data_IF_549111787261
#
_entry.id   IF_549111787261
#
_cell.length_a   1.000
_cell.length_b   1.000
_cell.length_c   1.000
_cell.angle_alpha   90.00
_cell.angle_beta   90.00
_cell.angle_gamma   90.00
#
_symmetry.space_group_name_H-M   'P 1'
#
loop_
_entity.id
_entity.type
_entity.pdbx_description
1 polymer ?
#
# COMPACT_ATOMS: atom_id res chain seq x y z
N UNK A 1 -39.84 14.41 6.78
CA UNK A 1 -39.90 13.56 5.28
C UNK A 1 -38.10 13.83 4.58
N UNK A 2 -37.51 13.33 4.93
CA UNK A 2 -35.74 13.24 4.32
C UNK A 2 -35.38 12.72 3.72
N UNK A 3 -35.53 13.37 2.64
CA UNK A 3 -34.86 12.89 1.11
C UNK A 3 -33.37 12.13 1.50
N UNK A 4 -32.86 11.18 1.19
CA UNK A 4 -31.90 10.04 0.68
C UNK A 4 -31.29 10.89 -0.61
N UNK A 5 -30.33 11.70 -0.33
CA UNK A 5 -29.77 11.84 -1.96
C UNK A 5 -28.91 10.47 -2.00
N UNK A 6 -29.29 9.62 -2.79
CA UNK A 6 -28.58 8.33 -3.78
C UNK A 6 -27.60 8.56 -4.58
N UNK A 7 -26.64 8.38 -3.66
CA UNK A 7 -25.03 8.27 -5.15
C UNK A 7 -25.04 7.45 -5.97
N UNK A 8 -25.76 8.39 -6.71
CA UNK A 8 -25.49 7.37 -8.55
C UNK A 8 -24.26 6.67 -8.97
N UNK A 9 -24.13 6.01 -9.34
CA UNK A 9 -23.14 5.25 -9.50
C UNK A 9 -22.75 5.72 -10.86
N UNK A 10 -22.40 6.37 -11.00
CA UNK A 10 -21.30 7.03 -12.61
C UNK A 10 -21.16 6.37 -13.01
N UNK A 11 -21.67 5.69 -14.00
CA UNK A 11 -21.81 5.07 -15.17
C UNK A 11 -19.92 5.74 -15.76
N UNK A 12 -18.57 5.07 -16.32
CA UNK A 12 -17.86 5.37 -17.01
C UNK A 12 -18.07 5.85 -17.94
N UNK A 13 -17.57 6.96 -18.09
CA UNK A 13 -17.65 7.70 -19.59
C UNK A 13 -16.95 6.68 -20.63
N UNK A 14 -17.49 5.45 -21.23
CA UNK A 14 -16.78 4.62 -22.26
C UNK A 14 -16.35 5.25 -23.41
N UNK A 15 -16.63 6.72 -23.79
CA UNK A 15 -16.29 7.26 -24.75
C UNK A 15 -14.63 7.74 -24.71
N UNK A 16 -13.89 7.47 -23.53
CA UNK A 16 -12.53 7.82 -23.29
C UNK A 16 -11.70 6.73 -23.39
N UNK A 17 -12.61 5.45 -23.24
CA UNK A 17 -11.44 3.87 -23.15
C UNK A 17 -11.30 3.39 -24.57
N UNK A 18 -9.94 3.24 -24.63
CA UNK A 18 -9.75 3.39 -26.11
C UNK A 18 -9.51 1.72 -26.41
N UNK A 19 -9.39 0.63 -25.24
CA UNK A 19 -9.11 -0.63 -25.28
C UNK A 19 -9.61 -1.76 -24.11
N UNK A 20 -9.66 -2.30 -24.21
CA UNK A 20 -10.26 -3.64 -22.81
C UNK A 20 -8.85 -3.71 -22.72
N UNK A 21 -8.04 -3.75 -22.41
CA UNK A 21 -6.81 -3.32 -21.39
C UNK A 21 -6.63 -2.49 -20.31
N UNK A 22 -7.10 -1.15 -21.11
CA UNK A 22 -7.48 0.31 -20.42
C UNK A 22 -8.79 0.03 -19.40
N UNK A 23 -9.48 -0.82 -19.89
CA UNK A 23 -10.56 -0.90 -18.78
C UNK A 23 -10.35 -1.94 -17.88
N UNK A 24 -9.25 -3.36 -18.32
CA UNK A 24 -9.35 -3.65 -17.09
C UNK A 24 -7.90 -3.12 -16.37
N UNK A 25 -7.32 -2.04 -16.52
CA UNK A 25 -6.34 -1.32 -15.73
C UNK A 25 -7.23 -0.64 -14.77
N UNK A 26 -7.89 0.14 -15.23
CA UNK A 26 -9.06 0.95 -14.60
C UNK A 26 -9.58 0.61 -13.46
N UNK A 27 -10.02 -0.85 -14.01
CA UNK A 27 -10.79 -1.41 -12.57
C UNK A 27 -10.03 -1.72 -11.41
N UNK A 28 -8.64 -2.50 -11.11
CA UNK A 28 -8.00 -2.24 -10.41
C UNK A 28 -7.60 -0.99 -9.84
N UNK A 29 -7.51 0.22 -10.06
CA UNK A 29 -7.38 1.54 -9.81
C UNK A 29 -8.84 1.65 -9.12
N UNK A 30 -9.99 1.65 -10.04
CA UNK A 30 -10.91 2.20 -9.20
C UNK A 30 -11.22 1.16 -7.60
N UNK A 31 -10.74 -0.27 -8.02
CA UNK A 31 -10.96 -1.59 -6.81
C UNK A 31 -9.85 -0.89 -6.29
N UNK A 32 -8.89 -0.17 -5.75
CA UNK A 32 -7.67 0.06 -5.25
C UNK A 32 -7.99 1.50 -4.17
N UNK A 33 -9.53 1.95 -4.36
CA UNK A 33 -9.52 3.53 -3.50
C UNK A 33 -10.17 2.92 -2.28
N UNK A 34 -10.41 1.72 -2.21
CA UNK A 34 -11.16 1.39 -0.39
C UNK A 34 -12.92 0.78 -1.26
N UNK A 35 -13.29 0.53 -0.25
CA UNK A 35 -14.70 -0.23 0.01
C UNK A 35 -16.15 0.56 0.04
N UNK A 36 -16.58 1.36 -0.84
CA UNK A 36 -17.87 2.23 -0.26
C UNK A 36 -18.84 1.76 0.44
N UNK A 37 -19.11 0.30 -0.09
CA UNK A 37 -20.36 -0.22 1.15
C UNK A 37 -20.02 -0.29 2.15
N UNK A 38 -18.42 -0.86 2.66
CA UNK A 38 -18.38 -0.98 3.79
C UNK A 38 -16.80 0.17 4.41
N UNK A 39 -17.41 0.84 3.35
CA UNK A 39 -16.20 1.86 4.29
C UNK A 39 -15.06 1.72 4.58
N UNK A 40 -14.87 0.80 4.35
CA UNK A 40 -13.14 0.53 4.50
C UNK A 40 -12.03 1.06 3.77
N UNK A 41 -11.05 0.63 4.13
CA UNK A 41 -9.61 0.05 3.18
C UNK A 41 -8.48 -0.41 4.25
N UNK A 42 -7.56 -0.91 3.11
CA UNK A 42 -6.46 -1.93 3.65
C UNK A 42 -5.24 -2.76 2.80
N UNK A 43 -5.06 -3.46 2.98
CA UNK A 43 -3.72 -3.99 1.93
C UNK A 43 -4.39 -4.58 0.74
N UNK A 44 -5.40 -4.88 0.86
CA UNK A 44 -6.31 -5.73 -0.22
C UNK A 44 -6.32 -4.59 -1.14
N UNK A 45 -6.68 -3.45 -0.92
CA UNK A 45 -6.63 -2.23 -1.83
C UNK A 45 -5.59 -1.92 -2.00
N UNK A 46 -4.68 -1.94 -1.88
CA UNK A 46 -3.27 -1.74 -1.67
C UNK A 46 -2.72 -2.51 -2.65
N UNK A 47 -3.08 -3.63 -3.05
CA UNK A 47 -2.66 -5.17 -3.68
C UNK A 47 -2.84 -5.31 -5.10
N UNK A 48 -4.68 -4.27 -5.28
CA UNK A 48 -5.15 -3.76 -6.23
C UNK A 48 -4.55 -3.03 -7.41
N UNK A 49 -3.68 -1.89 -6.28
CA UNK A 49 -2.98 -0.59 -6.89
C UNK A 49 -1.80 -1.08 -7.68
N UNK A 50 -1.08 -2.15 -6.67
CA UNK A 50 0.53 -2.74 -7.51
C UNK A 50 -0.32 -3.72 -8.78
N UNK A 51 -1.41 -4.29 -8.98
CA UNK A 51 -1.72 -5.05 -9.72
C UNK A 51 -2.31 -4.12 -11.01
N UNK A 52 -2.57 -3.18 -11.10
CA UNK A 52 -2.61 -1.70 -11.86
C UNK A 52 -1.63 -1.49 -12.26
N UNK A 53 -0.16 -1.28 -12.04
CA UNK A 53 0.91 -1.04 -12.32
C UNK A 53 1.62 -2.05 -13.16
N UNK A 54 1.34 -3.35 -12.54
CA UNK A 54 1.87 -4.30 -13.20
C UNK A 54 0.73 -4.66 -14.54
N UNK A 55 -0.49 -4.88 -14.77
CA UNK A 55 -0.79 -4.70 -15.64
C UNK A 55 -0.97 -3.81 -16.79
N UNK A 56 -0.36 -2.31 -16.60
CA UNK A 56 -0.54 -1.50 -17.33
C UNK A 56 1.01 -1.88 -17.84
N UNK A 57 1.67 -2.53 -17.20
CA UNK A 57 3.45 -2.55 -17.53
C UNK A 57 3.29 -3.81 -18.95
N UNK A 58 2.46 -4.70 -18.63
CA UNK A 58 2.00 -6.03 -18.96
C UNK A 58 1.43 -6.03 -20.09
N UNK A 59 1.14 -4.83 -20.41
CA UNK A 59 -0.18 -4.63 -21.84
C UNK A 59 0.96 -3.94 -23.04
N UNK A 60 1.63 -2.94 -22.05
CA UNK A 60 2.38 -1.73 -22.71
C UNK A 60 3.89 -1.46 -22.03
N UNK A 61 5.03 -2.44 -22.55
CA UNK A 61 6.14 -2.54 -21.89
C UNK A 61 6.97 -0.91 -21.83
N UNK A 62 6.20 -0.14 -22.49
CA UNK A 62 6.52 1.45 -22.54
C UNK A 62 6.12 2.13 -21.22
N UNK A 63 5.15 1.54 -20.42
CA UNK A 63 4.82 2.34 -19.00
C UNK A 63 5.53 2.43 -18.28
N UNK A 64 6.38 0.80 -17.84
CA UNK A 64 7.49 0.78 -16.57
C UNK A 64 8.57 0.31 -17.61
N UNK A 65 9.65 0.90 -17.77
CA UNK A 65 10.74 0.89 -18.57
C UNK A 65 11.96 0.75 -16.98
N UNK A 66 12.74 -0.61 -17.45
CA UNK A 66 13.20 -0.22 -16.30
C UNK A 66 14.09 0.89 -16.18
N UNK A 67 14.36 1.76 -16.46
CA UNK A 67 14.96 3.46 -16.16
C UNK A 67 13.80 3.87 -15.23
N UNK A 68 12.73 3.79 -14.83
CA UNK A 68 11.61 4.43 -14.66
C UNK A 68 10.78 3.65 -13.60
N UNK A 69 11.39 2.25 -13.27
CA UNK A 69 11.10 1.03 -12.52
C UNK A 69 10.94 2.14 -10.57
N UNK A 70 12.42 2.64 -10.04
CA UNK A 70 12.32 3.47 -9.04
C UNK A 70 11.38 4.53 -8.99
N UNK A 71 11.45 5.43 -9.92
CA UNK A 71 10.57 6.38 -10.22
C UNK A 71 9.07 6.38 -9.97
N UNK A 72 8.59 5.17 -10.29
CA UNK A 72 6.87 4.63 -10.17
C UNK A 72 7.09 4.16 -9.10
N UNK A 73 8.28 4.16 -8.11
CA UNK A 73 7.76 3.05 -6.73
C UNK A 73 8.19 4.50 -5.49
N UNK A 74 9.16 5.20 -6.05
CA UNK A 74 9.08 6.08 -5.09
C UNK A 74 8.23 7.46 -5.13
N UNK A 75 8.13 7.83 -6.58
CA UNK A 75 6.79 8.89 -6.96
C UNK A 75 5.21 8.64 -7.10
N UNK A 76 4.68 7.33 -7.93
CA UNK A 76 3.22 6.93 -8.21
C UNK A 76 2.93 6.32 -7.00
N UNK A 77 3.75 5.99 -6.32
CA UNK A 77 2.89 4.85 -5.00
C UNK A 77 2.65 5.93 -3.87
N UNK A 78 4.10 6.57 -4.02
CA UNK A 78 4.24 8.02 -2.72
C UNK A 78 2.75 8.75 -3.15
N UNK A 79 2.86 9.65 -4.31
CA UNK A 79 1.36 9.87 -4.38
C UNK A 79 0.07 9.29 -4.67
N UNK A 80 -0.20 7.86 -4.76
CA UNK A 80 -1.28 7.08 -4.46
C UNK A 80 -1.46 7.07 -2.95
N UNK A 81 -0.30 7.22 -2.12
CA UNK A 81 -0.58 6.80 -0.37
C UNK A 81 -1.11 8.02 -0.09
N UNK A 82 -0.48 9.36 -0.55
CA UNK A 82 -0.49 10.70 -0.04
C UNK A 82 -2.32 10.76 -0.50
N UNK A 83 -3.26 10.28 -1.38
CA UNK A 83 -4.06 10.66 -1.89
C UNK A 83 -4.80 9.37 -0.99
N UNK A 84 -4.72 8.35 -0.65
CA UNK A 84 -5.10 7.51 -0.08
C UNK A 84 -5.40 8.18 1.78
N UNK A 85 -4.41 8.56 2.35
CA UNK A 85 -4.39 9.09 3.66
C UNK A 85 -5.36 10.34 3.63
N UNK A 86 -5.24 10.74 2.51
CA UNK A 86 -6.52 11.89 2.32
C UNK A 86 -7.84 11.32 2.35
N UNK A 87 -8.41 10.53 1.41
CA UNK A 87 -9.17 9.63 1.35
C UNK A 87 -9.92 8.72 2.97
N UNK A 88 -8.93 7.94 3.45
CA UNK A 88 -9.01 7.47 5.07
C UNK A 88 -9.37 8.71 5.70
N UNK A 89 -9.18 10.18 5.31
CA UNK A 89 -9.29 11.24 6.98
C UNK A 89 -10.37 11.66 6.51
N UNK A 90 -10.62 12.11 5.61
CA UNK A 90 -11.75 12.72 4.72
C UNK A 90 -13.30 11.55 4.71
N UNK A 91 -12.97 10.41 4.81
CA UNK A 91 -14.24 9.95 4.67
C UNK A 91 -14.25 8.66 6.01
N UNK A 92 -13.50 9.09 6.71
CA UNK A 92 -13.31 8.44 8.35
C UNK A 92 -13.12 6.56 7.67
N UNK A 93 -12.80 6.44 6.83
CA UNK A 93 -12.60 4.83 6.63
C UNK A 93 -11.88 4.31 7.38
N UNK A 94 -13.15 2.54 7.85
CA UNK A 94 -12.32 2.32 8.58
C UNK A 94 -11.38 1.23 8.30
N UNK A 95 -10.07 0.48 9.08
CA UNK A 95 -9.05 -0.43 8.71
C UNK A 95 -10.02 -1.90 8.17
N UNK A 96 -9.89 -1.88 7.01
CA UNK A 96 -9.88 -3.68 6.41
C UNK A 96 -9.37 -4.80 7.24
N UNK A 97 -10.12 -4.93 8.00
CA UNK A 97 -9.51 -6.17 9.08
C UNK A 97 -8.91 -5.92 10.66
N UNK A 98 -9.07 -6.51 11.27
CA UNK A 98 -8.08 -6.64 12.57
C UNK A 98 -6.56 -6.75 11.83
N UNK A 99 -5.74 -6.64 12.62
CA UNK A 99 -4.17 -6.35 12.84
C UNK A 99 -3.53 -6.75 13.95
N UNK A 100 -4.00 -5.87 15.33
CA UNK A 100 -3.91 -6.04 16.51
C UNK A 100 -2.54 -5.05 16.54
N UNK A 101 -1.43 -4.76 17.45
CA UNK A 101 -0.52 -4.93 18.04
C UNK A 101 0.85 -5.26 17.17
N UNK A 102 0.62 -6.06 16.61
CA UNK A 102 1.53 -6.78 15.77
C UNK A 102 1.51 -6.73 14.47
N UNK A 103 0.02 -5.72 14.14
CA UNK A 103 -0.17 -5.17 12.89
C UNK A 103 1.48 -4.18 12.16
N UNK A 104 1.66 -4.12 11.27
CA UNK A 104 2.73 -3.04 10.47
C UNK A 104 1.87 -1.59 10.73
N UNK A 105 0.62 -1.47 10.02
CA UNK A 105 0.40 -0.22 10.16
C UNK A 105 -1.63 -1.03 9.70
N UNK A 106 -2.32 0.00 10.26
CA UNK A 106 -3.54 -0.62 10.27
C UNK A 106 -4.53 -0.40 8.47
N UNK A 107 -3.64 0.31 7.53
CA UNK A 107 -4.38 0.15 6.09
C UNK A 107 -3.09 -0.17 5.23
N UNK A 108 -1.69 0.17 5.22
CA UNK A 108 -0.74 -0.11 4.41
C UNK A 108 -0.08 -1.37 4.81
N UNK A 109 1.02 -1.60 3.55
CA UNK A 109 2.11 -2.79 3.78
C UNK A 109 3.58 -2.31 2.97
N UNK A 110 2.64 -2.52 1.56
CA UNK A 110 3.66 -1.65 0.70
C UNK A 110 4.48 -0.78 1.32
N UNK A 111 4.07 0.21 1.12
CA UNK A 111 5.10 1.46 1.65
C UNK A 111 6.01 1.31 3.13
N UNK A 112 6.11 -0.01 4.13
CA UNK A 112 7.31 -0.30 4.80
C UNK A 112 8.25 -1.38 4.06
N UNK A 113 7.61 -1.92 3.32
CA UNK A 113 8.33 -2.93 2.34
C UNK A 113 9.26 -1.48 1.78
N UNK A 114 9.24 -1.19 0.62
CA UNK A 114 9.95 -0.08 -0.05
C UNK A 114 10.56 0.67 0.60
N UNK A 115 10.19 1.38 1.65
CA UNK A 115 11.06 2.14 2.31
C UNK A 115 12.03 1.33 3.16
N UNK A 116 12.10 0.05 4.01
CA UNK A 116 13.06 -0.31 4.36
C UNK A 116 14.07 -0.82 2.96
N UNK A 117 14.07 -0.93 2.39
CA UNK A 117 14.89 -0.90 0.57
C UNK A 117 15.56 0.37 0.84
N UNK A 118 14.52 1.60 0.72
CA UNK A 118 15.29 2.82 0.63
C UNK A 118 16.43 3.11 1.57
N UNK A 119 16.42 2.51 2.75
CA UNK A 119 17.28 2.71 3.96
C UNK A 119 18.56 1.58 3.74
N UNK A 120 18.44 1.23 2.75
CA UNK A 120 20.37 0.54 2.62
C UNK A 120 21.16 1.88 2.64
N UNK A 121 20.83 2.38 1.94
CA UNK A 121 21.62 3.76 1.53
C UNK A 121 22.20 4.39 2.66
N UNK A 122 21.81 4.17 3.84
CA UNK A 122 21.81 4.56 5.25
C UNK A 122 22.84 3.93 6.19
N UNK A 123 23.06 2.57 6.08
CA UNK A 123 23.93 1.68 6.53
C UNK A 123 23.75 1.16 7.17
N UNK A 124 24.16 0.10 8.21
CA UNK A 124 23.78 -1.31 8.67
C UNK A 124 23.10 -0.78 10.05
N UNK A 125 23.40 0.48 10.69
CA UNK A 125 22.76 0.88 11.77
C UNK A 125 21.34 1.36 11.62
N UNK A 126 20.48 0.63 11.72
CA UNK A 126 18.76 1.02 12.36
C UNK A 126 19.27 2.12 13.29
N UNK A 127 18.79 3.62 12.75
CA UNK A 127 18.35 4.42 14.18
C UNK A 127 17.02 4.20 14.97
N UNK A 128 17.04 4.72 15.87
CA UNK A 128 16.05 4.31 16.99
C UNK A 128 15.17 5.37 16.33
N UNK A 129 13.60 4.96 17.13
CA UNK A 129 12.62 5.43 16.87
C UNK A 129 12.71 6.73 17.13
N UNK A 130 13.04 7.15 18.76
CA UNK A 130 13.26 8.43 18.98
C UNK A 130 13.77 9.70 18.45
N UNK A 131 15.13 8.93 17.51
CA UNK A 131 16.00 9.81 16.83
C UNK A 131 15.12 10.39 15.68
N UNK A 132 14.36 9.11 15.14
CA UNK A 132 13.94 9.59 13.09
C UNK A 132 12.49 10.52 14.49
N UNK A 133 11.83 10.54 15.22
CA UNK A 133 10.66 11.15 15.21
C UNK A 133 11.85 12.96 15.59
N UNK A 134 12.36 13.04 16.39
CA UNK A 134 13.07 13.79 16.28
C UNK A 134 13.37 14.66 14.92
N UNK A 135 14.05 14.03 14.55
CA UNK A 135 14.80 14.14 12.91
C UNK A 135 13.47 14.20 11.75
N UNK A 136 12.95 15.10 12.13
CA UNK A 136 11.87 15.23 11.23
C UNK A 136 12.19 16.03 9.48
N UNK A 137 12.97 16.69 9.83
CA UNK A 137 13.85 17.34 8.50
C UNK A 137 14.53 16.49 7.30
N UNK A 138 15.25 15.25 8.04
CA UNK A 138 16.06 14.12 7.56
C UNK A 138 14.91 12.75 7.32
N UNK A 139 13.88 12.41 8.07
CA UNK A 139 12.88 11.42 7.85
C UNK A 139 12.11 12.07 6.58
N UNK A 140 12.01 13.39 6.15
CA UNK A 140 11.49 13.92 5.09
C UNK A 140 12.26 12.86 3.45
N UNK A 141 13.20 12.79 3.74
CA UNK A 141 14.50 11.84 3.11
C UNK A 141 13.97 10.18 2.46
N UNK A 142 13.64 10.03 3.60
CA UNK A 142 13.33 8.78 3.26
C UNK A 142 11.81 7.91 3.68
N UNK A 143 11.17 7.28 3.03
CA UNK A 143 9.78 7.17 2.55
C UNK A 143 9.26 6.53 3.97
N UNK A 144 10.72 5.59 4.35
CA UNK A 144 10.23 4.83 5.43
C UNK A 144 10.09 5.41 6.94
N UNK A 145 10.91 6.56 7.31
CA UNK A 145 10.68 7.58 8.04
C UNK A 145 9.23 8.40 8.42
N UNK A 146 9.32 8.91 6.86
CA UNK A 146 8.19 9.53 7.00
C UNK A 146 6.83 8.67 7.23
N UNK A 147 6.49 7.53 6.78
CA UNK A 147 5.45 6.48 7.26
C UNK A 147 5.25 6.26 8.81
N UNK A 148 6.56 6.03 9.82
CA UNK A 148 7.05 6.51 10.86
C UNK A 148 6.49 7.21 11.89
N UNK A 149 6.38 8.28 11.63
CA UNK A 149 6.12 9.87 11.60
C UNK A 149 4.63 9.81 11.48
N UNK A 150 4.31 9.59 10.64
CA UNK A 150 2.50 9.76 10.08
C UNK A 150 1.69 8.64 11.19
N UNK A 151 2.36 7.46 11.46
CA UNK A 151 1.51 6.27 12.46
C UNK A 151 1.87 7.06 13.70
N UNK A 152 3.05 7.34 14.12
CA UNK A 152 2.96 8.28 15.33
C UNK A 152 2.61 9.39 15.49
N UNK A 153 1.81 10.42 14.60
CA UNK A 153 0.99 11.12 14.57
C UNK A 153 -0.72 10.68 14.71
N UNK A 154 -1.38 9.36 13.92
CA UNK A 154 -2.22 9.16 14.20
C UNK A 154 -2.85 7.98 15.21
N UNK A 155 -1.60 7.85 16.43
CA UNK A 155 -1.89 6.94 17.29
C UNK A 155 -1.98 8.08 18.43
N UNK A 156 -2.55 8.08 19.26
CA UNK A 156 -2.84 8.57 19.92
C UNK A 156 -2.44 8.58 21.60
N UNK A 157 -2.29 6.90 21.59
CA UNK A 157 -1.51 6.06 22.81
C UNK A 157 -0.26 6.09 22.77
N UNK A 158 0.66 5.20 23.84
CA UNK A 158 2.09 4.93 23.71
C UNK A 158 2.22 4.22 22.30
N UNK A 159 3.16 4.77 21.48
CA UNK A 159 3.45 3.86 20.58
C UNK A 159 3.74 2.32 20.20
N UNK A 160 4.58 2.27 21.69
CA UNK A 160 5.01 0.61 22.10
C UNK A 160 3.44 -0.17 21.95
N UNK A 161 1.87 0.29 22.27
CA UNK A 161 1.56 -0.67 22.67
C UNK A 161 0.27 -0.94 21.47
N UNK A 162 0.46 0.12 20.11
CA UNK A 162 -0.12 -0.17 19.44
C UNK A 162 0.81 -0.50 18.38
N UNK A 163 2.00 -0.19 18.05
CA UNK A 163 2.58 -0.48 16.98
C UNK A 163 4.07 -1.60 17.56
N UNK A 164 3.87 -2.14 18.14
CA UNK A 164 4.83 -3.58 19.14
C UNK A 164 5.85 -3.80 17.86
N UNK A 165 5.66 -4.13 16.70
CA UNK A 165 6.64 -4.04 15.41
C UNK A 165 7.14 -3.52 14.92
N UNK A 166 6.72 -2.30 15.14
CA UNK A 166 8.21 -0.88 14.57
C UNK A 166 8.70 -1.29 15.94
N UNK A 167 8.32 -1.14 16.47
CA UNK A 167 9.47 -0.62 17.97
C UNK A 167 10.42 -1.98 17.90
N UNK A 168 10.02 -2.92 17.60
CA UNK A 168 11.25 -4.13 17.23
C UNK A 168 11.82 -4.00 16.19
N UNK A 169 11.86 -3.03 15.12
CA UNK A 169 12.78 -2.68 14.36
C UNK A 169 14.35 -2.40 14.81
N UNK A 170 14.45 -1.54 16.11
CA UNK A 170 15.57 -1.46 16.54
C UNK A 170 16.56 -2.22 17.38
N UNK A 171 15.92 -3.37 17.32
CA UNK A 171 16.82 -4.40 18.30
C UNK A 171 16.86 -5.54 16.92
N UNK A 172 17.09 -4.93 15.36
CA UNK A 172 17.27 -5.92 14.26
C UNK A 172 18.89 -5.58 14.11
N UNK A 173 19.14 -6.80 13.74
CA UNK A 173 20.67 -5.90 13.32
C UNK A 173 21.03 -5.04 12.24
N UNK A 174 20.29 -5.07 11.06
CA UNK A 174 20.39 -4.32 10.14
C UNK A 174 18.96 -4.40 9.07
N UNK A 175 19.12 -3.74 8.36
CA UNK A 175 18.02 -3.21 7.01
C UNK A 175 17.53 -4.39 6.56
N UNK A 176 18.79 -5.54 6.28
CA UNK A 176 18.49 -6.55 5.14
C UNK A 176 17.56 -7.39 5.54
N UNK A 177 17.87 -7.63 7.18
CA UNK A 177 16.74 -8.45 8.07
C UNK A 177 15.52 -8.31 7.84
N UNK A 178 15.24 -6.67 8.42
CA UNK A 178 13.93 -6.32 7.71
C UNK A 178 13.19 -6.46 6.76
N UNK A 179 14.16 -5.98 5.92
CA UNK A 179 13.34 -6.18 4.58
C UNK A 179 12.99 -7.66 4.43
N UNK A 180 13.91 -8.88 4.43
CA UNK A 180 13.38 -9.85 4.56
C UNK A 180 12.32 -10.54 5.06
N UNK A 181 12.42 -10.34 6.90
CA UNK A 181 11.15 -10.27 7.39
C UNK A 181 9.68 -9.69 6.92
N UNK A 182 9.69 -8.55 6.17
CA UNK A 182 8.33 -7.80 5.87
C UNK A 182 8.26 -8.76 4.78
N UNK A 183 9.01 -9.02 3.76
CA UNK A 183 8.47 -9.78 2.54
C UNK A 183 8.28 -11.11 2.71
N UNK A 184 8.59 -12.04 3.55
CA UNK A 184 7.83 -13.08 4.22
C UNK A 184 6.90 -12.88 5.10
N UNK A 185 6.59 -11.37 5.11
CA UNK A 185 5.38 -11.32 6.09
C UNK A 185 4.43 -11.13 5.33
N UNK A 186 4.50 -9.85 3.85
CA UNK A 186 4.24 -10.07 3.14
C UNK A 186 3.00 -11.24 2.78
N UNK A 187 4.14 -12.00 2.02
CA UNK A 187 3.72 -13.23 1.81
C UNK A 187 2.37 -14.04 2.76
N UNK A 188 2.65 -14.10 3.74
CA UNK A 188 1.84 -15.07 4.75
C UNK A 188 0.73 -14.11 4.81
N UNK A 189 0.78 -12.66 5.29
CA UNK A 189 -0.44 -11.94 5.70
C UNK A 189 -1.18 -11.05 4.60
N UNK A 190 -0.62 -11.34 3.59
CA UNK A 190 -1.53 -10.24 2.09
C UNK A 190 -1.51 -11.47 1.44
N UNK A 191 -0.46 -12.03 0.88
CA UNK A 191 -0.99 -12.39 -0.49
C UNK A 191 -1.19 -14.24 -0.30
N UNK A 192 -1.23 -14.76 0.95
CA UNK A 192 -1.91 -16.12 1.54
C UNK A 192 -2.86 -15.73 2.30
N UNK A 193 -3.54 -14.67 2.89
CA UNK A 193 -4.40 -14.37 3.25
C UNK A 193 -5.60 -14.59 2.86
N UNK A 194 -6.09 -15.44 2.87
CA UNK A 194 -7.45 -15.81 2.35
C UNK A 194 -8.26 -14.44 2.25
N UNK A 195 -9.02 -13.80 3.65
CA UNK A 195 -9.61 -12.74 3.80
C UNK A 195 -9.35 -11.39 3.18
N UNK A 196 -7.85 -11.23 2.88
CA UNK A 196 -7.27 -10.20 1.76
C UNK A 196 -7.66 -10.57 0.22
N UNK A 197 -6.98 -11.95 0.07
CA UNK A 197 -7.26 -12.08 -1.71
C UNK A 197 -8.27 -12.82 -1.92
N UNK A 198 -9.42 -13.02 -1.44
CA UNK A 198 -10.80 -13.29 -1.77
C UNK A 198 -11.80 -12.56 -2.58
N UNK A 199 -10.91 -11.10 -1.92
CA UNK A 199 -11.34 -10.31 -2.89
C UNK A 199 -10.58 -9.50 -3.81
N UNK A 200 -9.76 -10.45 -4.60
CA UNK A 200 -8.80 -9.54 -5.82
C UNK A 200 -9.75 -10.17 -6.73
N UNK A 201 -9.54 -9.10 -7.90
CA UNK A 201 -10.07 -9.14 -8.81
C UNK A 201 -9.23 -10.35 -9.75
N UNK A 202 -10.10 -11.41 -10.50
CA UNK A 202 -8.88 -12.17 -11.28
C UNK A 202 -9.45 -11.97 -12.87
N UNK A 203 -8.39 -11.98 -13.45
CA UNK A 203 -9.21 -11.72 -14.88
C UNK A 203 -9.00 -13.08 -15.94
N UNK A 204 -10.09 -13.32 -17.06
CA UNK A 204 -9.38 -14.32 -17.74
C UNK A 204 -8.92 -13.56 -18.68
N UNK A 205 -7.38 -13.87 -19.05
CA UNK A 205 -6.50 -13.76 -19.90
C UNK A 205 -5.04 -14.49 -19.86
N UNK A 206 -5.07 -15.30 -21.15
CA UNK A 206 -4.26 -15.95 -21.12
C UNK A 206 -3.11 -16.07 -21.17
N UNK A 207 -2.82 -14.22 -21.22
CA UNK A 207 -0.84 -13.98 -21.08
C UNK A 207 -0.80 -14.47 -19.64
N UNK A 208 -1.98 -14.37 -18.71
CA UNK A 208 -1.89 -14.69 -16.65
C UNK A 208 -2.33 -15.88 -16.49
N UNK A 209 -2.89 -16.56 -17.45
CA UNK A 209 -2.64 -18.23 -17.08
C UNK A 209 -1.49 -18.96 -16.81
N UNK A 210 -1.21 -18.71 -15.48
CA UNK A 210 -0.46 -19.60 -15.31
C UNK A 210 -1.17 -21.33 -15.00
N UNK A 211 -0.77 -22.13 -16.14
CA UNK A 211 -0.19 -23.20 -16.27
C UNK A 211 0.42 -24.26 -14.75
N UNK A 212 -0.21 -23.73 -13.78
CA UNK A 212 0.44 -24.84 -12.81
C UNK A 212 1.09 -26.47 -13.39
N UNK A 213 2.01 -26.40 -14.03
CA UNK A 213 2.45 -28.15 -14.72
C UNK A 213 3.10 -28.51 -13.36
#
# INVERSE_FOLDING_TARGET
>A
MTQHHGFTVTTYNTELIKSKEELIVILYVVKSLGNIQRQDYGTGHELHFLFAIFLANAFDQSVVTSKYSQFVVFFVLHYYYNLIRRVINKFRLMPAGSRGQWGLDDYFFIPFLFGASQCYSLGDRIPKLTTILDCAKEAKKYYFYELIMHLHKSKSHEFSENSSLICMFEEMSSWDVIERGLLKMYQKEVLSAYPVVQHLTLIDDERFNCRLK
#
